data_IF_669977710617
#
_entry.id   IF_669977710617
#
_cell.length_a   1.000
_cell.length_b   1.000
_cell.length_c   1.000
_cell.angle_alpha   90.00
_cell.angle_beta   90.00
_cell.angle_gamma   90.00
#
_symmetry.space_group_name_H-M   'P 1'
#
loop_
_entity.id
_entity.type
_entity.pdbx_description
1 polymer ?
#
# COMPACT_ATOMS: atom_id res chain seq x y z
N UNK A 1 2.98 17.17 14.20
CA UNK A 1 2.71 15.65 14.41
C UNK A 1 1.92 15.68 13.03
N UNK A 2 1.91 14.59 12.24
CA UNK A 2 1.60 13.96 11.00
C UNK A 2 -0.11 14.31 10.54
N UNK A 3 -0.35 14.92 10.06
CA UNK A 3 -1.92 15.11 9.52
C UNK A 3 -2.31 14.05 8.79
N UNK A 4 -3.18 13.63 8.80
CA UNK A 4 -3.46 12.17 7.92
C UNK A 4 -5.05 11.75 7.89
N UNK A 5 -5.52 11.30 6.40
CA UNK A 5 -6.79 11.40 6.65
C UNK A 5 -6.93 9.93 5.12
N UNK A 6 -7.71 8.96 5.24
CA UNK A 6 -7.98 7.88 4.38
C UNK A 6 -9.22 7.81 4.23
N UNK A 7 -9.28 7.31 2.64
CA UNK A 7 -10.69 7.18 1.78
C UNK A 7 -10.48 5.91 1.25
N UNK A 8 -11.60 5.28 0.95
CA UNK A 8 -12.22 3.95 -0.03
C UNK A 8 -13.27 4.39 -0.40
N UNK A 9 -13.45 3.85 -1.74
CA UNK A 9 -14.72 3.62 -2.39
C UNK A 9 -14.69 2.09 -3.42
N UNK A 10 -15.78 1.55 -3.81
CA UNK A 10 -15.97 0.69 -4.24
C UNK A 10 -15.77 0.64 -5.66
N UNK A 11 -15.86 1.90 -6.46
CA UNK A 11 -15.76 1.89 -7.80
C UNK A 11 -17.31 2.01 -8.22
N UNK A 12 -17.31 2.01 -9.61
CA UNK A 12 -18.41 1.63 -10.31
C UNK A 12 -18.66 0.61 -11.27
N UNK A 13 -18.12 -0.57 -10.64
CA UNK A 13 -17.88 -1.61 -11.58
C UNK A 13 -17.93 -3.29 -10.47
N UNK A 14 -17.31 -2.86 -9.46
CA UNK A 14 -17.52 -3.75 -8.48
C UNK A 14 -18.80 -3.63 -7.41
N UNK A 15 -18.25 -4.88 -6.75
CA UNK A 15 -20.20 -5.13 -5.85
C UNK A 15 -19.35 -4.68 -4.69
N UNK A 16 -18.26 -5.07 -4.10
CA UNK A 16 -17.90 -5.64 -2.84
C UNK A 16 -16.44 -4.89 -2.90
N UNK A 17 -16.03 -4.33 -1.60
CA UNK A 17 -14.63 -3.50 -1.46
C UNK A 17 -14.01 -4.48 -0.84
N UNK A 18 -12.74 -5.21 -1.44
CA UNK A 18 -11.50 -5.90 -0.77
C UNK A 18 -10.90 -5.32 -0.85
N UNK A 19 -10.31 -3.70 -0.74
CA UNK A 19 -9.45 -2.92 0.01
C UNK A 19 -9.75 -3.23 1.20
N UNK A 20 -8.73 -2.63 1.65
CA UNK A 20 -8.45 -2.27 3.28
C UNK A 20 -7.28 -1.04 3.58
N UNK A 21 -8.07 -0.16 4.59
CA UNK A 21 -6.50 0.52 4.48
C UNK A 21 -6.18 1.01 6.28
N UNK A 22 -5.42 1.21 7.08
CA UNK A 22 -5.27 1.65 8.30
C UNK A 22 -4.94 3.46 8.05
N UNK A 23 -5.39 4.47 9.07
CA UNK A 23 -4.83 5.28 9.50
C UNK A 23 -4.65 5.40 11.14
N UNK A 24 -3.90 4.98 11.77
CA UNK A 24 -3.14 4.85 13.30
C UNK A 24 -1.82 6.03 13.48
N UNK A 25 -2.48 7.53 13.57
CA UNK A 25 -1.95 8.13 14.44
C UNK A 25 -0.72 8.10 15.61
N UNK A 26 -1.52 7.18 16.81
CA UNK A 26 -0.97 6.94 17.39
C UNK A 26 0.00 6.03 17.43
N UNK A 27 0.02 5.07 16.56
CA UNK A 27 1.09 4.03 16.46
C UNK A 27 2.43 4.62 15.14
N UNK A 28 1.81 5.84 14.65
CA UNK A 28 2.51 6.28 13.58
C UNK A 28 2.49 5.69 12.61
N UNK A 29 1.13 4.86 11.90
CA UNK A 29 1.11 3.89 11.19
C UNK A 29 -0.07 4.21 10.24
N UNK A 30 0.66 3.68 9.05
CA UNK A 30 -0.47 3.56 7.72
C UNK A 30 -0.28 3.05 6.69
N UNK A 31 -1.33 2.32 6.21
CA UNK A 31 -1.66 1.65 5.22
C UNK A 31 -2.40 0.98 4.25
N UNK A 32 -2.41 0.57 3.17
CA UNK A 32 -3.60 0.03 2.08
C UNK A 32 -3.29 -1.35 2.01
N UNK A 33 -3.96 -2.16 1.59
CA UNK A 33 -3.94 -3.06 1.35
C UNK A 33 -5.09 -4.10 0.21
N UNK A 34 -4.68 -4.17 -0.77
CA UNK A 34 -5.86 -4.66 -2.21
C UNK A 34 -5.77 -5.86 -1.77
N UNK A 35 -7.16 -6.59 -2.01
CA UNK A 35 -7.45 -7.73 -1.45
C UNK A 35 -7.65 -8.53 -3.26
N UNK A 36 -7.29 -9.98 -3.08
CA UNK A 36 -7.67 -10.64 -4.22
C UNK A 36 -7.75 -11.98 -3.79
N UNK A 37 -8.93 -12.31 -4.70
CA UNK A 37 -9.56 -14.17 -4.29
C UNK A 37 -10.81 -13.90 -4.84
N UNK A 38 -11.09 -15.42 -4.95
CA UNK A 38 -13.12 -15.82 -5.70
C UNK A 38 -13.35 -15.65 -4.16
N UNK A 39 -14.74 -15.31 -4.31
CA UNK A 39 -15.81 -15.17 -3.64
C UNK A 39 -15.23 -14.37 -2.07
N UNK A 40 -15.10 -13.25 -2.38
CA UNK A 40 -15.23 -12.28 -0.89
C UNK A 40 -13.88 -12.50 -0.11
N UNK A 41 -13.02 -13.68 -0.78
CA UNK A 41 -11.59 -14.08 -0.25
C UNK A 41 -10.67 -12.78 0.00
N UNK A 42 -10.39 -11.62 -0.92
CA UNK A 42 -9.91 -10.59 -1.35
C UNK A 42 -10.55 -9.99 0.16
N UNK A 43 -11.62 -9.25 0.68
CA UNK A 43 -11.85 -8.77 1.64
C UNK A 43 -11.00 -9.44 2.87
N UNK A 44 -11.63 -10.65 3.10
CA UNK A 44 -11.03 -11.36 4.24
C UNK A 44 -8.97 -11.09 4.41
N UNK A 45 -8.48 -11.34 2.86
CA UNK A 45 -6.81 -11.58 2.78
C UNK A 45 -6.24 -10.14 3.27
N UNK A 46 -6.81 -8.74 2.58
CA UNK A 46 -6.69 -7.21 2.73
C UNK A 46 -7.33 -6.69 4.41
N UNK A 47 -8.00 -7.08 5.07
CA UNK A 47 -8.69 -6.89 6.55
C UNK A 47 -7.77 -7.46 7.59
N UNK A 48 -7.37 -9.11 6.95
CA UNK A 48 -6.31 -9.90 8.11
C UNK A 48 -5.09 -9.37 7.83
N UNK A 49 -4.16 -8.86 7.03
CA UNK A 49 -3.67 -8.19 6.66
C UNK A 49 -3.58 -6.73 8.03
N UNK A 50 -3.89 -6.03 7.17
CA UNK A 50 -4.41 -4.47 7.82
C UNK A 50 -3.89 -4.50 9.87
N UNK A 51 -5.20 -5.89 9.95
CA UNK A 51 -5.57 -6.07 11.77
C UNK A 51 -3.94 -6.72 12.01
N UNK A 52 -3.85 -7.66 11.42
CA UNK A 52 -1.71 -8.46 11.79
C UNK A 52 -0.95 -7.43 11.96
N UNK A 53 -0.56 -6.41 11.08
CA UNK A 53 0.32 -5.25 10.96
C UNK A 53 0.15 -4.27 12.27
N UNK A 54 -1.44 -3.71 12.04
CA UNK A 54 -1.82 -2.90 13.22
C UNK A 54 -0.97 -3.76 14.75
N UNK A 55 -1.19 -4.94 14.39
CA UNK A 55 -1.33 -5.31 16.27
C UNK A 55 -0.16 -5.71 16.74
N UNK A 56 0.82 -6.02 15.37
CA UNK A 56 2.34 -6.12 15.63
C UNK A 56 3.18 -4.88 15.56
N UNK A 57 2.88 -3.65 15.47
CA UNK A 57 3.31 -2.24 15.65
C UNK A 57 2.63 -1.47 16.73
N UNK A 58 2.03 -2.00 17.30
CA UNK A 58 1.26 -1.48 18.41
C UNK A 58 2.78 -1.90 19.53
N UNK A 59 2.32 -2.91 19.33
CA UNK A 59 2.64 -3.87 20.48
C UNK A 59 4.37 -3.93 20.65
N UNK A 60 5.29 -3.38 19.51
CA UNK A 60 6.33 -3.62 19.13
C UNK A 60 6.81 -2.06 19.16
N UNK A 61 5.91 -1.00 19.84
CA UNK A 61 6.30 0.18 20.00
C UNK A 61 6.21 0.62 21.49
N UNK A 62 5.50 -0.08 22.55
CA UNK A 62 5.43 -0.43 23.78
C UNK A 62 6.10 -1.64 24.60
N UNK A 63 6.24 -2.97 24.18
CA UNK A 63 6.51 -3.83 24.38
C UNK A 63 8.39 -3.87 24.59
N UNK A 64 9.09 -3.69 25.68
CA UNK A 64 10.71 -3.78 25.95
C UNK A 64 10.83 -5.29 25.27
N UNK A 65 10.15 -5.81 25.68
CA UNK A 65 11.07 -8.32 25.11
C UNK A 65 10.02 -8.64 24.29
N UNK A 66 10.05 -8.03 22.84
CA UNK A 66 8.96 -8.34 22.03
C UNK A 66 9.67 -9.66 21.04
N UNK A 67 9.39 -10.69 21.11
CA UNK A 67 9.89 -11.63 20.12
C UNK A 67 9.88 -11.08 18.46
N UNK A 68 11.42 -11.37 17.73
CA UNK A 68 11.34 -11.31 16.48
C UNK A 68 12.04 -12.86 16.12
N UNK A 69 10.63 -13.40 15.10
CA UNK A 69 10.83 -14.59 15.50
C UNK A 69 11.64 -15.11 13.75
N UNK A 70 12.20 -13.88 12.87
CA UNK A 70 13.02 -14.01 11.79
C UNK A 70 14.22 -13.10 12.03
N UNK A 71 14.51 -12.96 13.58
CA UNK A 71 15.61 -12.22 14.04
C UNK A 71 15.44 -10.54 13.20
N UNK A 72 16.54 -9.37 13.76
CA UNK A 72 16.93 -8.16 12.85
C UNK A 72 17.66 -8.16 11.58
N UNK A 73 17.04 -7.48 11.14
CA UNK A 73 18.27 -7.44 9.64
C UNK A 73 18.78 -6.01 9.81
N UNK A 74 20.54 -6.19 9.86
CA UNK A 74 21.29 -5.18 10.59
C UNK A 74 21.48 -3.97 9.67
N UNK A 75 20.91 -4.54 8.32
CA UNK A 75 20.91 -3.44 7.22
C UNK A 75 19.42 -2.47 7.13
N UNK A 76 18.50 -2.56 8.39
CA UNK A 76 17.62 -1.89 7.99
C UNK A 76 16.89 -1.08 9.55
N UNK A 77 16.91 -0.64 9.39
CA UNK A 77 16.22 0.76 10.53
C UNK A 77 15.41 0.06 11.94
N UNK A 78 15.13 0.34 12.65
CA UNK A 78 14.37 -0.39 13.96
C UNK A 78 12.75 -0.56 13.13
N UNK A 79 12.20 0.38 12.69
CA UNK A 79 11.05 1.05 11.85
C UNK A 79 11.04 0.04 10.40
N UNK A 80 12.13 -0.12 10.02
CA UNK A 80 12.08 -1.58 8.80
C UNK A 80 11.88 -2.87 9.18
N UNK A 81 12.47 -3.08 10.42
CA UNK A 81 12.40 -4.26 10.92
C UNK A 81 11.02 -4.38 11.31
N UNK A 82 10.16 -3.69 12.09
CA UNK A 82 8.69 -4.03 12.79
C UNK A 82 8.02 -3.93 11.56
N UNK A 83 7.88 -3.54 10.45
CA UNK A 83 7.39 -3.73 9.06
C UNK A 83 7.48 -4.94 8.57
N UNK A 84 8.59 -4.83 8.36
CA UNK A 84 8.91 -6.44 7.96
C UNK A 84 8.62 -7.39 8.94
N UNK A 85 8.52 -7.10 9.76
CA UNK A 85 8.23 -8.53 10.64
C UNK A 85 6.57 -8.63 10.74
N UNK A 86 6.15 -7.48 10.78
CA UNK A 86 4.75 -7.44 10.73
C UNK A 86 4.11 -7.81 9.48
N UNK A 87 4.86 -7.40 8.73
CA UNK A 87 4.08 -8.29 7.19
C UNK A 87 4.45 -9.19 7.06
N UNK A 88 5.48 -10.24 7.33
CA UNK A 88 5.64 -11.50 7.20
C UNK A 88 4.87 -12.44 8.36
N UNK A 89 4.37 -12.07 9.70
CA UNK A 89 3.33 -12.29 10.44
C UNK A 89 2.16 -12.02 9.62
N UNK A 90 1.88 -10.85 9.29
CA UNK A 90 0.35 -11.02 7.65
C UNK A 90 0.43 -12.27 7.18
N UNK A 91 1.34 -11.59 6.26
CA UNK A 91 1.94 -13.30 5.51
C UNK A 91 1.69 -14.92 5.76
N UNK A 92 2.18 -14.89 6.82
CA UNK A 92 2.48 -15.98 7.33
C UNK A 92 0.32 -16.55 7.89
N UNK A 93 -0.27 -15.66 8.48
CA UNK A 93 -1.64 -15.97 8.62
C UNK A 93 -2.61 -15.97 7.71
N UNK A 94 -2.56 -14.86 6.76
CA UNK A 94 -3.64 -15.20 5.73
C UNK A 94 -2.82 -16.20 4.81
N UNK A 95 -1.73 -17.02 4.49
CA UNK A 95 -1.55 -18.28 3.95
C UNK A 95 -2.43 -19.28 4.77
N UNK A 96 -2.02 -19.30 6.36
CA UNK A 96 -2.48 -20.48 7.06
C UNK A 96 -4.20 -20.42 6.56
N UNK A 97 -4.62 -19.10 6.87
CA UNK A 97 -5.93 -19.29 6.40
C UNK A 97 -6.53 -19.51 4.72
N UNK A 98 -5.67 -19.30 3.99
CA UNK A 98 -5.83 -20.03 2.79
C UNK A 98 -5.71 -21.41 2.38
N UNK A 99 -4.93 -22.07 3.22
CA UNK A 99 -4.57 -23.56 3.41
C UNK A 99 -5.30 -24.10 4.00
N UNK A 100 -5.97 -23.70 4.78
CA UNK A 100 -7.29 -24.43 5.63
C UNK A 100 -8.90 -24.55 6.07
N UNK A 101 -8.92 -23.27 5.01
CA UNK A 101 -10.26 -22.89 4.85
C UNK A 101 -10.77 -22.90 3.03
N UNK A 102 -11.26 -23.68 2.36
CA UNK A 102 -11.52 -24.37 0.64
C UNK A 102 -12.03 -22.80 0.81
N UNK A 103 -12.98 -21.99 1.19
CA UNK A 103 -13.49 -20.92 0.86
C UNK A 103 -13.02 -19.82 1.00
N UNK A 104 -11.35 -19.95 1.40
CA UNK A 104 -10.60 -18.93 1.49
C UNK A 104 -9.09 -19.46 0.47
N UNK A 105 -9.45 -20.69 -0.16
CA UNK A 105 -8.63 -20.94 -1.41
C UNK A 105 -8.29 -19.65 -2.12
N UNK A 106 -6.69 -19.63 -2.18
CA UNK A 106 -6.02 -18.73 -3.46
C UNK A 106 -6.57 -17.03 -2.66
N UNK A 107 -6.60 -16.40 -1.51
CA UNK A 107 -6.68 -15.66 -1.19
C UNK A 107 -5.50 -14.97 -0.98
N UNK A 108 -5.13 -13.92 -1.14
CA UNK A 108 -4.18 -12.70 -1.31
C UNK A 108 -4.41 -11.32 -0.71
N UNK A 109 -3.58 -10.67 -0.82
CA UNK A 109 -3.41 -9.02 -0.62
C UNK A 109 -2.16 -8.77 -1.18
N UNK A 110 -2.04 -7.11 -1.64
CA UNK A 110 -1.31 -6.16 -1.86
C UNK A 110 -0.67 -5.96 -0.11
N UNK A 111 0.14 -5.07 -0.01
CA UNK A 111 0.60 -4.35 1.24
C UNK A 111 1.43 -3.21 0.20
N UNK A 112 1.09 -1.91 0.85
CA UNK A 112 2.23 -0.22 0.91
C UNK A 112 1.54 0.12 2.53
N UNK A 113 2.64 0.16 3.59
CA UNK A 113 2.58 0.30 5.11
C UNK A 113 3.34 1.03 5.58
N UNK A 114 3.41 1.99 5.91
CA UNK A 114 4.79 3.15 6.38
C UNK A 114 4.44 3.28 7.64
N UNK A 115 5.80 3.44 8.43
CA UNK A 115 5.73 4.22 9.58
C UNK A 115 6.33 5.65 9.35
N UNK A 116 6.04 6.79 10.61
CA UNK A 116 6.64 7.93 10.29
C UNK A 116 7.61 8.20 11.45
N UNK A 117 8.85 8.79 11.83
CA UNK A 117 9.27 8.30 13.08
C UNK A 117 10.02 9.84 12.92
N UNK A 118 9.68 10.91 13.33
CA UNK A 118 10.47 12.00 13.58
C UNK A 118 9.66 12.72 11.87
N UNK A 119 11.28 13.23 11.11
CA UNK A 119 11.39 13.02 10.04
C UNK A 119 11.35 12.44 9.17
N UNK A 120 11.82 11.06 9.09
CA UNK A 120 11.63 9.51 8.52
C UNK A 120 10.34 9.14 8.65
N UNK A 121 10.38 8.88 7.21
CA UNK A 121 9.05 8.01 6.96
C UNK A 121 9.77 6.44 6.26
N UNK A 122 9.25 5.07 7.07
CA UNK A 122 10.23 4.06 6.51
C UNK A 122 8.51 3.05 5.94
N UNK A 123 9.10 2.75 4.93
CA UNK A 123 7.85 1.85 3.96
C UNK A 123 8.49 0.98 3.37
N UNK A 124 7.31 -0.42 3.66
CA UNK A 124 7.28 -1.88 3.14
C UNK A 124 6.20 -1.97 2.37
N UNK A 125 6.52 -2.38 1.05
CA UNK A 125 5.56 -3.15 0.05
C UNK A 125 5.89 -3.84 -0.54
N UNK A 126 4.56 -4.89 -0.65
CA UNK A 126 4.64 -5.69 -1.76
C UNK A 126 3.46 -6.11 -2.97
N UNK A 127 3.30 -6.36 -3.98
CA UNK A 127 2.20 -6.23 -4.85
C UNK A 127 2.70 -4.88 -5.88
N UNK A 128 1.18 -4.40 -6.10
CA UNK A 128 0.80 -3.01 -7.15
C UNK A 128 0.71 -1.63 -6.52
N UNK A 129 0.03 -1.94 -5.23
CA UNK A 129 -0.24 -1.04 -4.52
C UNK A 129 0.92 0.46 -4.09
N UNK A 130 0.66 1.39 -3.99
CA UNK A 130 2.09 2.14 -4.37
C UNK A 130 1.74 3.70 -3.11
N UNK A 131 3.46 3.85 -2.94
CA UNK A 131 3.26 5.32 -2.12
C UNK A 131 3.53 5.84 -3.14
N UNK A 132 3.61 7.24 -3.22
CA UNK A 132 3.95 8.69 -3.45
C UNK A 132 4.95 9.72 -2.61
N UNK A 133 5.31 10.14 -3.12
CA UNK A 133 5.78 11.66 -2.39
C UNK A 133 5.20 12.82 -3.36
N UNK A 134 4.51 13.49 -3.01
CA UNK A 134 4.52 15.25 -3.78
C UNK A 134 5.44 16.55 -2.98
N UNK A 135 6.26 16.93 -3.67
CA UNK A 135 7.16 17.53 -3.07
C UNK A 135 7.57 18.94 -3.78
N UNK A 136 7.09 20.51 -3.58
CA UNK A 136 7.73 21.12 -4.27
C UNK A 136 6.65 21.56 -5.82
N UNK A 137 5.43 20.22 -5.57
CA UNK A 137 4.44 20.47 -7.11
C UNK A 137 4.83 19.25 -7.67
N UNK A 138 6.13 18.43 -7.42
CA UNK A 138 6.26 17.58 -8.00
C UNK A 138 6.16 15.70 -7.50
N UNK A 139 5.41 14.84 -8.40
CA UNK A 139 5.05 13.79 -7.95
C UNK A 139 6.32 12.85 -8.00
N UNK A 140 6.41 12.34 -7.12
CA UNK A 140 7.56 10.87 -7.37
C UNK A 140 7.14 9.42 -6.56
N UNK A 141 6.88 8.55 -7.59
CA UNK A 141 7.00 7.38 -6.87
C UNK A 141 7.76 6.63 -5.95
N UNK A 142 7.80 6.51 -4.80
CA UNK A 142 8.97 5.55 -4.04
C UNK A 142 9.09 4.53 -4.02
N UNK A 143 7.79 3.57 -4.06
CA UNK A 143 8.13 2.20 -4.22
C UNK A 143 7.94 1.35 -5.49
N UNK A 144 8.01 0.35 -6.15
CA UNK A 144 8.29 -0.61 -7.06
C UNK A 144 6.94 -1.37 -6.90
N UNK A 145 6.70 -1.51 -8.02
CA UNK A 145 5.77 -2.34 -8.36
C UNK A 145 6.07 -3.46 -9.00
N UNK A 146 5.29 -5.10 -7.85
CA UNK A 146 5.83 -5.89 -7.71
C UNK A 146 4.90 -6.51 -9.05
N UNK A 147 4.95 -6.51 -10.22
CA UNK A 147 4.11 -6.85 -11.52
C UNK A 147 4.85 -7.68 -12.24
N UNK A 148 4.54 -8.37 -13.31
CA UNK A 148 4.78 -9.13 -14.48
C UNK A 148 5.76 -7.92 -15.77
N UNK A 149 4.78 -6.83 -16.05
CA UNK A 149 5.03 -5.88 -16.82
C UNK A 149 6.45 -5.21 -16.14
N UNK A 150 6.03 -4.67 -14.94
CA UNK A 150 7.29 -3.82 -14.00
C UNK A 150 8.61 -4.84 -14.19
N UNK A 151 8.60 -6.53 -14.04
CA UNK A 151 9.65 -6.83 -14.20
C UNK A 151 10.11 -7.30 -15.45
N UNK A 152 9.23 -7.32 -16.74
CA UNK A 152 10.08 -6.99 -17.52
C UNK A 152 10.17 -5.93 -18.59
N UNK A 153 9.51 -4.98 -17.77
CA UNK A 153 10.50 -3.45 -18.14
C UNK A 153 12.01 -3.42 -17.56
N UNK A 154 12.01 -3.96 -16.31
CA UNK A 154 13.74 -3.99 -15.70
C UNK A 154 14.24 -4.98 -15.94
N UNK A 155 13.95 -5.86 -17.18
CA UNK A 155 14.45 -6.83 -17.79
C UNK A 155 15.30 -6.10 -19.06
N UNK A 156 14.31 -5.52 -19.73
CA UNK A 156 14.46 -4.94 -21.08
C UNK A 156 13.64 -5.79 -22.12
N UNK A 157 12.52 -6.31 -21.83
CA UNK A 157 11.67 -7.26 -22.75
C UNK A 157 10.76 -6.18 -22.79
N UNK A 158 10.23 -5.80 -22.06
CA UNK A 158 9.39 -4.69 -22.84
C UNK A 158 9.58 -3.00 -22.91
N UNK A 159 8.93 -2.64 -23.46
CA UNK A 159 9.23 -1.18 -24.00
C UNK A 159 8.35 -0.42 -22.88
N UNK A 160 8.37 0.90 -22.42
CA UNK A 160 7.26 1.45 -21.70
C UNK A 160 6.31 1.92 -22.47
N UNK A 161 5.63 1.90 -23.43
CA UNK A 161 5.08 2.29 -24.70
C UNK A 161 3.75 0.88 -24.55
N UNK A 162 4.50 -0.28 -24.13
CA UNK A 162 3.94 -1.43 -24.23
C UNK A 162 2.89 -1.90 -23.15
N UNK A 163 3.71 -1.67 -22.13
CA UNK A 163 3.28 -1.40 -20.79
C UNK A 163 1.87 -1.50 -20.27
N UNK A 164 1.26 -0.18 -20.88
CA UNK A 164 -0.38 0.15 -20.03
C UNK A 164 -1.19 -0.83 -20.88
N UNK A 165 -1.00 -1.04 -22.56
CA UNK A 165 -2.34 -2.38 -22.87
C UNK A 165 -1.47 -3.75 -22.65
N UNK A 166 -0.35 -4.09 -21.81
CA UNK A 166 -0.03 -5.56 -22.29
C UNK A 166 -1.10 -6.25 -21.44
N UNK A 167 -1.26 -7.29 -22.10
CA UNK A 167 -2.31 -8.42 -21.73
C UNK A 167 -2.04 -9.04 -19.85
N UNK A 168 -1.12 -9.15 -19.79
CA UNK A 168 -0.39 -9.04 -18.14
C UNK A 168 -0.36 -8.13 -17.17
N UNK A 169 -0.72 -6.50 -17.61
CA UNK A 169 -0.64 -5.33 -16.80
C UNK A 169 -1.07 -5.32 -15.61
N UNK A 170 -2.16 -6.60 -15.00
CA UNK A 170 -2.38 -6.62 -13.47
C UNK A 170 -2.16 -8.04 -13.11
N UNK A 171 -0.99 -8.87 -13.50
CA UNK A 171 -0.11 -9.78 -12.89
C UNK A 171 0.20 -9.52 -11.82
N UNK A 172 0.45 -9.87 -10.45
CA UNK A 172 1.17 -9.42 -9.67
C UNK A 172 2.22 -10.33 -9.65
N UNK A 173 3.47 -10.17 -8.85
CA UNK A 173 4.38 -11.27 -8.72
C UNK A 173 4.57 -11.73 -7.34
N UNK A 174 4.38 -10.62 -6.94
CA UNK A 174 4.09 -10.81 -5.13
C UNK A 174 3.12 -10.06 -4.54
N UNK A 175 2.58 -10.92 -3.45
CA UNK A 175 1.53 -10.79 -2.80
C UNK A 175 1.65 -11.38 -0.78
N UNK A 176 0.87 -10.67 -0.51
CA UNK A 176 0.62 -11.24 1.01
C UNK A 176 -0.28 -12.63 0.89
N UNK A 177 0.19 -13.67 1.39
CA UNK A 177 -0.98 -14.84 1.55
C UNK A 177 -0.75 -16.03 0.61
N UNK A 178 0.11 -15.22 -0.82
CA UNK A 178 0.19 -16.15 -2.22
C UNK A 178 1.09 -17.37 -1.79
N UNK A 179 2.40 -17.18 -0.78
CA UNK A 179 3.05 -18.22 -0.43
C UNK A 179 3.16 -18.24 1.11
N UNK A 180 3.85 -19.66 1.63
CA UNK A 180 4.42 -19.53 2.93
C UNK A 180 5.38 -18.38 3.08
N UNK A 181 5.98 -17.71 2.43
CA UNK A 181 7.10 -16.87 2.60
C UNK A 181 6.75 -15.67 1.91
N UNK A 182 7.64 -14.30 2.03
CA UNK A 182 7.15 -13.11 0.89
C UNK A 182 8.46 -12.14 1.27
N UNK A 183 9.13 -11.90 0.18
CA UNK A 183 9.91 -10.76 0.64
C UNK A 183 9.13 -8.97 0.05
N UNK A 184 9.84 -8.10 0.73
CA UNK A 184 9.71 -7.22 0.49
C UNK A 184 10.09 -6.12 0.43
N UNK A 185 9.92 -5.20 -0.18
CA UNK A 185 10.61 -3.70 -0.82
C UNK A 185 10.69 -2.78 0.26
N UNK A 186 11.81 -2.61 1.07
CA UNK A 186 11.58 -1.78 2.24
C UNK A 186 12.64 -0.80 2.14
N UNK A 187 12.19 0.83 2.06
CA UNK A 187 12.53 1.86 1.61
C UNK A 187 12.09 2.94 2.88
N UNK A 188 13.53 3.87 2.93
CA UNK A 188 13.52 4.79 3.99
C UNK A 188 13.85 6.05 3.09
N UNK A 189 12.72 7.49 3.70
CA UNK A 189 12.87 9.08 3.36
C UNK A 189 12.97 9.94 4.41
N UNK A 190 14.02 10.84 4.16
CA UNK A 190 13.55 11.81 5.09
C UNK A 190 12.14 12.93 4.36
N UNK A 191 11.21 13.14 5.29
CA UNK A 191 10.52 14.16 5.29
C UNK A 191 10.97 15.37 5.62
N UNK A 192 10.07 16.91 4.44
CA UNK A 192 10.53 18.16 4.47
C UNK A 192 9.31 18.52 4.99
N UNK A 193 8.92 19.82 5.54
CA UNK A 193 8.18 20.46 5.88
C UNK A 193 7.33 20.96 4.57
N UNK A 194 5.99 20.50 4.84
CA UNK A 194 4.52 20.68 3.69
C UNK A 194 5.10 19.47 2.38
N UNK A 195 5.63 18.44 2.35
CA UNK A 195 5.96 17.14 2.05
C UNK A 195 4.47 16.56 2.09
N UNK A 196 3.57 16.02 1.28
CA UNK A 196 2.91 15.13 1.38
C UNK A 196 3.11 13.72 0.70
N UNK A 197 2.49 13.09 1.26
CA UNK A 197 2.71 11.41 1.08
C UNK A 197 1.63 10.75 0.42
N UNK A 198 1.22 9.75 -0.57
CA UNK A 198 -0.22 9.42 -0.43
C UNK A 198 0.44 7.68 -0.81
N UNK A 199 -0.41 7.01 -0.20
CA UNK A 199 -0.38 5.41 -0.36
C UNK A 199 -1.99 5.39 -0.75
N UNK A 200 -1.68 4.33 -2.04
CA UNK A 200 -3.14 3.82 -3.10
C UNK A 200 -3.14 2.76 -3.21
N UNK A 201 -4.38 1.85 -3.43
CA UNK A 201 -4.58 0.67 -4.11
C UNK A 201 -3.96 1.12 -5.91
N UNK A 202 -4.21 0.22 -6.84
CA UNK A 202 -3.92 0.18 -8.29
C UNK A 202 -5.46 0.41 -8.38
N UNK A 203 -6.75 0.56 -8.16
CA UNK A 203 -8.20 1.14 -8.67
C UNK A 203 -7.98 2.88 -8.73
N UNK A 204 -6.70 3.70 -8.37
CA UNK A 204 -6.74 4.89 -8.25
C UNK A 204 -5.37 4.76 -9.65
N UNK A 205 -4.11 4.74 -9.56
CA UNK A 205 -3.38 4.84 -10.78
C UNK A 205 -3.70 3.76 -11.76
N UNK A 206 -4.33 2.86 -11.65
CA UNK A 206 -4.59 2.17 -13.14
C UNK A 206 -5.87 2.99 -13.94
N UNK A 207 -6.53 4.15 -12.78
CA UNK A 207 -7.89 4.99 -13.24
C UNK A 207 -6.92 6.33 -14.21
N UNK A 208 -6.29 6.70 -13.35
CA UNK A 208 -5.59 8.47 -13.71
C UNK A 208 -4.35 8.48 -13.54
N UNK A 209 -3.85 8.97 -14.70
CA UNK A 209 -2.49 9.38 -14.94
C UNK A 209 -1.88 10.31 -13.69
N UNK A 210 -0.33 9.56 -13.42
CA UNK A 210 0.26 10.48 -12.70
C UNK A 210 0.10 12.21 -13.04
N UNK A 211 -0.16 12.81 -13.78
CA UNK A 211 -0.15 14.25 -13.81
C UNK A 211 -1.58 14.67 -13.25
N UNK A 212 -2.36 13.78 -13.36
CA UNK A 212 -3.76 14.16 -13.25
C UNK A 212 -3.56 13.90 -11.68
N UNK A 213 -3.06 12.94 -10.94
CA UNK A 213 -2.44 12.62 -9.50
C UNK A 213 -2.16 13.86 -8.88
N UNK A 214 -0.59 14.42 -9.43
CA UNK A 214 -0.31 15.98 -9.18
C UNK A 214 -0.67 17.25 -9.03
N UNK A 215 -2.00 17.47 -10.14
CA UNK A 215 -2.36 17.84 -10.64
C UNK A 215 -3.21 18.15 -9.08
N UNK A 216 -4.26 17.21 -8.79
CA UNK A 216 -5.46 17.01 -7.62
C UNK A 216 -4.46 17.74 -6.14
N UNK A 217 -3.03 17.24 -6.18
CA UNK A 217 -2.98 17.04 -5.07
C UNK A 217 -1.85 18.62 -4.73
N UNK A 218 -1.24 18.93 -5.99
CA UNK A 218 -0.28 20.31 -6.38
C UNK A 218 -1.57 21.50 -6.09
N UNK A 219 -2.88 21.21 -6.44
CA UNK A 219 -3.79 22.44 -5.88
C UNK A 219 -4.26 22.81 -4.42
N UNK A 220 -2.61 22.97 -3.85
CA UNK A 220 -2.41 23.76 -2.83
C UNK A 220 -2.63 23.02 -1.20
N UNK A 221 -3.57 23.86 -0.04
CA UNK A 221 -3.17 23.40 1.39
C UNK A 221 -4.37 22.88 1.44
N UNK A 222 -5.52 22.26 0.44
CA UNK A 222 -6.82 21.92 0.81
C UNK A 222 -6.57 20.86 1.85
N UNK A 223 -7.89 20.40 2.82
CA UNK A 223 -7.89 19.66 3.57
C UNK A 223 -7.71 18.39 2.66
N UNK A 224 -6.88 17.05 3.62
CA UNK A 224 -6.49 15.96 3.25
C UNK A 224 -8.29 15.00 3.03
N UNK A 225 -9.01 15.35 3.48
CA UNK A 225 -10.65 14.88 3.01
C UNK A 225 -11.24 15.01 1.92
N UNK A 226 -10.58 16.53 1.39
CA UNK A 226 -10.88 17.20 -0.09
C UNK A 226 -10.14 16.36 -0.86
N UNK A 227 -9.00 16.67 -0.59
CA UNK A 227 -7.92 15.71 -1.69
C UNK A 227 -8.80 14.68 -2.20
N UNK A 228 -8.37 13.38 -0.95
CA UNK A 228 -9.06 12.40 -0.88
C UNK A 228 -10.35 11.91 -2.03
N UNK A 229 -11.09 12.96 -1.96
CA UNK A 229 -12.28 13.01 -2.55
C UNK A 229 -12.46 13.17 -3.49
N UNK A 230 -11.28 14.05 -4.24
CA UNK A 230 -11.31 14.74 -5.58
C UNK A 230 -10.24 13.27 -6.21
N UNK A 231 -9.55 12.89 -5.47
CA UNK A 231 -8.63 11.44 -6.28
C UNK A 231 -9.80 10.33 -6.51
N UNK A 232 -10.34 10.29 -5.78
CA UNK A 232 -11.57 8.92 -5.51
C UNK A 232 -12.38 8.89 -6.86
N UNK A 233 -13.11 10.34 -6.86
CA UNK A 233 -14.14 11.01 -7.97
C UNK A 233 -13.54 10.86 -9.36
N UNK A 234 -12.82 11.27 -9.59
CA UNK A 234 -11.37 11.59 -10.55
C UNK A 234 -11.39 9.54 -11.19
N UNK A 235 -11.22 9.17 -10.38
CA UNK A 235 -10.76 7.25 -10.85
C UNK A 235 -12.28 6.72 -11.16
N UNK A 236 -13.19 7.21 -10.75
CA UNK A 236 -14.06 6.79 -10.84
C UNK A 236 -15.24 7.16 -11.90
N UNK A 237 -14.97 8.64 -12.36
CA UNK A 237 -15.18 9.23 -13.62
C UNK A 237 -14.71 8.75 -14.63
N UNK A 238 -13.41 7.97 -14.52
CA UNK A 238 -12.42 7.89 -15.60
C UNK A 238 -12.99 6.20 -15.75
N UNK A 239 -13.96 5.42 -15.19
CA UNK A 239 -14.20 4.60 -15.42
C UNK A 239 -14.75 3.65 -14.29
N UNK A 240 -13.85 3.86 -13.05
CA UNK A 240 -14.23 3.12 -11.44
C UNK A 240 -14.24 1.28 -11.55
N UNK A 241 -13.49 1.21 -12.37
CA UNK A 241 -12.81 -0.43 -12.83
C UNK A 241 -13.24 -1.41 -11.50
N UNK A 242 -12.87 -0.87 -10.82
CA UNK A 242 -12.01 -1.12 -9.56
C UNK A 242 -11.88 -0.46 -7.92
N UNK A 243 -11.89 -1.17 -6.83
CA UNK A 243 -12.02 -0.68 -5.66
C UNK A 243 -11.07 0.73 -5.91
N UNK A 244 -10.93 1.71 -5.40
CA UNK A 244 -10.39 2.53 -4.82
C UNK A 244 -9.76 3.58 -3.46
N UNK A 245 -8.66 3.26 -3.06
CA UNK A 245 -8.11 3.54 -1.63
C UNK A 245 -7.39 4.34 -1.88
N UNK A 246 -7.30 5.49 -0.79
CA UNK A 246 -6.23 5.96 -0.77
C UNK A 246 -6.29 6.85 0.84
N UNK A 247 -4.81 7.32 1.27
CA UNK A 247 -4.44 7.26 2.16
C UNK A 247 -3.32 8.55 2.17
N UNK A 248 -3.60 9.57 2.77
CA UNK A 248 -2.76 10.55 2.03
C UNK A 248 -2.33 11.27 3.94
N UNK A 249 -1.00 11.79 3.75
CA UNK A 249 0.03 11.86 4.91
C UNK A 249 0.31 13.46 4.80
N UNK A 250 0.37 14.27 5.82
CA UNK A 250 1.17 15.82 5.41
C UNK A 250 2.01 16.14 6.88
N UNK A 251 3.27 16.47 6.28
CA UNK A 251 4.50 16.67 6.98
C UNK A 251 3.90 18.18 7.55
N UNK A 252 3.62 18.72 8.33
CA UNK A 252 3.66 20.05 8.94
C UNK A 252 4.45 21.30 8.72
N UNK A 253 4.64 22.57 8.33
CA UNK A 253 5.14 23.24 8.26
C UNK A 253 6.34 23.72 9.09
#
# INVERSE_FOLDING_TARGET
>A
MIEAFGRTDVGRRRKINEDSFLVSPEASLYAVCDGMGGHNAGEVASKMAIETIAAFIERSGVEKEITWPWGLDANLSFDGNRLKTAVRLANAKVFQAADNREELTGMGTTVVASIVTGKSITIASAGDSRCYLVRGGELKQLTRDDSWVSAALGEGILNSDDVEHHPLRNVITKAVGARDSIDLDIVQHELQPGDLVMLCSDGLHGMINDQEISRILGAGDAPLEDASARLIEAANESGGRDNVTVVLLRQPA
#
